data_IF_654413545704
#
_entry.id   IF_654413545704
#
_cell.length_a   1.000
_cell.length_b   1.000
_cell.length_c   1.000
_cell.angle_alpha   90.00
_cell.angle_beta   90.00
_cell.angle_gamma   90.00
#
_symmetry.space_group_name_H-M   'P 1'
#
loop_
_entity.id
_entity.type
_entity.pdbx_description
1 polymer ?
#
# COMPACT_ATOMS: atom_id res chain seq x y z
N UNK A 1 19.05 13.00 16.22
CA UNK A 1 19.32 12.78 14.81
C UNK A 1 18.09 13.11 14.13
N UNK A 2 17.84 13.61 12.87
CA UNK A 2 17.15 13.78 11.80
C UNK A 2 17.31 12.50 11.11
N UNK A 3 15.61 12.12 10.74
CA UNK A 3 15.49 10.75 9.73
C UNK A 3 16.72 11.31 8.09
N UNK A 4 16.55 12.30 8.17
CA UNK A 4 17.62 12.39 6.68
C UNK A 4 19.20 12.23 7.58
N UNK A 5 19.45 12.92 8.58
CA UNK A 5 21.06 12.09 8.99
C UNK A 5 21.09 10.86 9.09
N UNK A 6 20.05 10.05 9.77
CA UNK A 6 20.37 8.73 9.54
C UNK A 6 20.53 8.19 8.25
N UNK A 7 19.64 8.66 7.43
CA UNK A 7 19.70 7.79 6.11
C UNK A 7 21.13 8.26 5.33
N UNK A 8 21.81 9.44 5.97
CA UNK A 8 23.03 9.57 4.90
C UNK A 8 24.01 9.21 6.03
N UNK A 9 24.16 8.35 6.93
CA UNK A 9 25.02 8.10 7.99
C UNK A 9 25.06 6.75 8.00
N UNK A 10 24.14 6.15 7.63
CA UNK A 10 24.09 4.96 7.93
C UNK A 10 23.94 4.31 6.35
N UNK A 11 23.78 5.14 5.07
CA UNK A 11 23.71 5.08 3.93
C UNK A 11 22.68 4.00 4.00
N UNK A 12 21.20 4.14 4.02
CA UNK A 12 19.67 3.41 4.00
C UNK A 12 19.73 3.38 2.93
N UNK A 13 19.28 2.52 2.24
CA UNK A 13 18.79 2.07 0.57
C UNK A 13 17.40 1.45 0.84
N UNK A 14 16.81 1.61 1.97
CA UNK A 14 15.24 0.98 1.80
C UNK A 14 14.59 1.66 2.99
N UNK A 15 12.97 1.71 2.90
CA UNK A 15 12.11 1.86 4.42
C UNK A 15 10.89 1.62 3.67
N UNK A 16 9.72 2.28 4.84
CA UNK A 16 8.91 2.75 4.56
C UNK A 16 8.32 3.56 5.27
N UNK A 17 7.44 4.30 4.64
CA UNK A 17 6.36 5.50 5.39
C UNK A 17 5.32 5.91 4.90
N UNK A 18 4.55 6.76 6.05
CA UNK A 18 3.55 6.95 5.19
C UNK A 18 3.66 8.37 4.81
N UNK A 19 2.54 8.95 3.77
CA UNK A 19 2.77 10.15 3.04
C UNK A 19 3.48 11.36 3.92
N UNK A 20 2.57 12.12 5.07
CA UNK A 20 3.13 12.63 5.95
C UNK A 20 4.21 12.90 6.56
N UNK A 21 5.41 11.89 6.80
CA UNK A 21 6.54 12.00 6.88
C UNK A 21 7.59 12.03 6.05
N UNK A 22 7.27 11.28 4.84
CA UNK A 22 7.61 11.75 3.44
C UNK A 22 7.65 13.00 3.40
N UNK A 23 6.66 13.97 3.61
CA UNK A 23 6.57 15.20 3.18
C UNK A 23 6.90 15.90 4.25
N UNK A 24 7.28 15.89 5.37
CA UNK A 24 7.67 16.17 6.49
C UNK A 24 9.72 15.86 6.32
N UNK A 25 10.35 15.05 5.63
CA UNK A 25 11.34 14.70 5.06
C UNK A 25 12.08 15.57 4.08
N UNK A 26 10.97 15.69 2.91
CA UNK A 26 10.96 16.60 1.69
C UNK A 26 10.91 18.27 1.75
N UNK A 27 10.32 18.67 3.18
CA UNK A 27 10.56 20.07 3.74
C UNK A 27 11.72 20.17 4.23
N UNK A 28 12.44 19.40 4.88
CA UNK A 28 13.40 19.61 5.65
C UNK A 28 14.40 20.20 4.89
N UNK A 29 15.01 21.49 5.13
CA UNK A 29 15.80 22.39 4.64
C UNK A 29 17.22 21.52 4.11
N UNK A 30 18.01 20.47 4.73
CA UNK A 30 18.77 19.74 4.45
C UNK A 30 18.46 18.79 3.20
N UNK A 31 17.07 18.73 2.75
CA UNK A 31 16.87 17.40 1.96
C UNK A 31 17.71 17.70 0.30
N UNK A 32 17.77 18.38 0.15
CA UNK A 32 18.47 18.78 -1.10
C UNK A 32 20.04 18.76 -0.83
N UNK A 33 20.64 18.35 -0.02
CA UNK A 33 21.90 18.18 0.51
C UNK A 33 22.46 16.72 0.38
N UNK A 34 21.38 15.61 0.68
CA UNK A 34 21.90 14.59 0.63
C UNK A 34 20.95 13.89 -0.45
N UNK A 35 22.11 12.84 -1.06
CA UNK A 35 22.29 11.97 -2.14
C UNK A 35 20.74 11.13 -1.65
N UNK A 36 19.87 10.94 -2.11
CA UNK A 36 18.61 10.60 -1.64
C UNK A 36 18.53 9.47 -3.16
N UNK A 37 19.01 9.11 -4.21
CA UNK A 37 19.11 8.28 -5.10
C UNK A 37 19.23 6.93 -4.84
N UNK A 38 19.76 6.49 -3.90
CA UNK A 38 19.72 5.28 -3.49
C UNK A 38 18.44 4.59 -2.72
N UNK A 39 17.95 5.65 -1.87
CA UNK A 39 16.57 5.47 -1.37
C UNK A 39 15.12 5.05 -2.03
N UNK A 40 15.02 3.54 -1.96
CA UNK A 40 13.93 3.29 -2.52
C UNK A 40 12.65 2.73 -0.98
N UNK A 41 11.86 3.87 -1.34
CA UNK A 41 10.60 3.85 0.07
C UNK A 41 9.26 3.16 -0.60
N UNK A 42 8.70 2.21 -0.11
CA UNK A 42 7.21 2.42 -0.12
C UNK A 42 6.48 2.59 0.66
N UNK A 43 5.36 3.84 0.30
CA UNK A 43 4.50 4.57 1.10
C UNK A 43 2.75 3.38 0.89
N UNK A 44 2.52 3.80 2.36
CA UNK A 44 1.12 3.18 2.43
C UNK A 44 0.44 3.98 3.69
N UNK A 45 -0.76 3.59 4.25
CA UNK A 45 -1.14 3.89 4.69
C UNK A 45 -2.26 4.92 4.13
N UNK A 46 -1.75 5.80 3.45
CA UNK A 46 -3.07 6.70 2.71
C UNK A 46 -2.64 6.69 1.03
N UNK A 47 -3.30 6.98 0.45
CA UNK A 47 -3.56 7.58 -1.48
C UNK A 47 -2.20 8.29 -1.28
N UNK A 48 -1.38 7.68 -2.13
CA UNK A 48 -0.23 9.26 -2.58
C UNK A 48 -0.51 10.30 -3.34
N UNK A 49 -0.47 11.41 -2.99
CA UNK A 49 -0.35 12.45 -3.73
C UNK A 49 0.26 12.36 -4.68
N UNK A 50 -0.11 12.78 -6.13
CA UNK A 50 0.63 13.54 -7.12
C UNK A 50 2.08 14.27 -7.13
N UNK A 51 1.52 15.42 -5.96
CA UNK A 51 2.35 16.27 -6.06
C UNK A 51 3.48 16.07 -5.07
N UNK A 52 3.01 14.84 -3.97
CA UNK A 52 4.33 14.40 -3.38
C UNK A 52 5.38 13.59 -3.89
N UNK A 53 4.97 12.96 -4.88
CA UNK A 53 5.38 11.76 -5.87
C UNK A 53 6.23 12.20 -6.88
N UNK A 54 6.31 13.72 -7.00
CA UNK A 54 6.58 14.37 -8.28
C UNK A 54 8.14 15.25 -7.35
N UNK A 55 7.65 15.42 -6.67
CA UNK A 55 8.57 15.85 -5.24
C UNK A 55 9.54 15.01 -5.16
N UNK A 56 9.44 13.81 -4.52
CA UNK A 56 9.90 12.63 -4.55
C UNK A 56 11.02 12.40 -5.48
N UNK A 57 10.38 12.13 -6.72
CA UNK A 57 11.07 11.67 -7.91
C UNK A 57 12.49 12.75 -8.45
N UNK A 58 11.94 14.03 -8.26
CA UNK A 58 12.81 15.44 -8.06
C UNK A 58 14.35 15.30 -7.14
N UNK A 59 13.93 14.44 -6.01
CA UNK A 59 15.20 14.48 -5.22
C UNK A 59 15.83 12.81 -5.57
N UNK A 60 15.16 12.23 -6.44
CA UNK A 60 15.96 10.27 -7.02
C UNK A 60 15.65 9.75 -6.09
N UNK A 61 14.69 10.57 -5.41
CA UNK A 61 14.12 9.33 -4.26
C UNK A 61 12.94 7.86 -5.02
N UNK A 62 13.21 6.73 -5.20
CA UNK A 62 12.71 5.79 -5.59
C UNK A 62 11.10 5.30 -4.50
N UNK A 63 10.04 6.15 -5.05
CA UNK A 63 8.81 5.56 -4.15
C UNK A 63 8.16 4.43 -5.10
N UNK A 64 7.15 3.26 -4.17
CA UNK A 64 6.26 2.61 -4.66
C UNK A 64 5.60 2.76 -3.51
N UNK A 65 4.05 2.65 -4.21
CA UNK A 65 3.08 2.61 -3.28
C UNK A 65 2.86 1.30 -3.01
N UNK A 66 1.98 1.17 -1.33
CA UNK A 66 1.38 -0.32 -1.30
C UNK A 66 0.20 -0.16 -0.66
N UNK A 67 -0.66 -1.39 -0.40
CA UNK A 67 -1.86 -1.23 0.03
C UNK A 67 -2.05 -2.29 1.28
N UNK A 68 -2.50 -1.61 2.34
CA UNK A 68 -3.04 -2.88 3.29
C UNK A 68 -3.07 -1.68 4.02
N UNK A 69 -4.02 -2.14 5.52
CA UNK A 69 -4.35 -1.94 7.14
C UNK A 69 -3.21 -2.63 8.27
N UNK A 70 -3.82 -2.43 9.50
CA UNK A 70 -3.60 -2.70 10.46
C UNK A 70 -3.84 -4.09 10.93
N UNK A 71 -5.15 -4.73 10.50
CA UNK A 71 -5.81 -5.89 9.99
C UNK A 71 -4.78 -7.00 9.37
N UNK A 72 -3.97 -6.39 8.63
CA UNK A 72 -3.03 -7.18 7.12
C UNK A 72 -1.28 -7.53 7.80
N UNK A 73 -1.33 -6.44 8.49
CA UNK A 73 -0.04 -6.54 9.02
C UNK A 73 1.36 -6.10 8.50
N UNK A 74 1.53 -4.96 7.87
CA UNK A 74 0.52 -3.88 7.11
C UNK A 74 0.01 -4.36 5.61
N UNK A 75 0.52 -4.77 4.84
CA UNK A 75 0.81 -5.59 3.70
C UNK A 75 0.12 -6.16 2.63
N UNK A 76 -1.26 -6.28 1.78
CA UNK A 76 -1.66 -6.80 0.98
C UNK A 76 -1.29 -6.81 -0.34
N UNK A 77 -0.81 -5.81 -0.71
CA UNK A 77 -0.32 -5.36 -2.08
C UNK A 77 0.92 -4.14 -1.91
N UNK A 78 1.25 -4.34 -3.34
CA UNK A 78 2.86 -3.66 -3.60
C UNK A 78 2.59 -2.95 -4.82
N UNK A 79 3.31 -2.17 -5.22
CA UNK A 79 3.49 -1.36 -6.80
C UNK A 79 4.94 -2.78 -7.05
N UNK A 80 4.93 -2.64 -8.29
CA UNK A 80 5.87 -3.05 -9.01
C UNK A 80 7.68 -2.16 -8.61
N UNK A 81 8.17 -2.97 -7.99
CA UNK A 81 9.29 -2.59 -7.23
C UNK A 81 10.36 -2.42 -7.89
N UNK A 82 10.37 -3.49 -9.55
CA UNK A 82 11.07 -3.02 -10.35
C UNK A 82 10.92 -1.85 -11.83
N UNK A 83 10.35 -1.08 -11.61
CA UNK A 83 9.27 -0.57 -12.80
C UNK A 83 10.05 0.86 -12.01
N UNK A 84 10.75 1.10 -13.59
CA UNK A 84 10.83 2.96 -13.59
C UNK A 84 10.06 3.82 -13.85
N UNK A 85 8.35 3.15 -14.42
CA UNK A 85 7.43 4.12 -14.80
C UNK A 85 6.80 4.76 -13.08
N UNK A 86 6.91 6.05 -13.21
CA UNK A 86 6.26 6.63 -11.73
C UNK A 86 4.57 6.35 -11.76
N UNK A 87 4.03 5.99 -12.74
CA UNK A 87 2.50 6.16 -13.10
C UNK A 87 1.98 4.61 -12.30
N UNK A 88 3.07 3.68 -12.92
CA UNK A 88 2.99 2.04 -12.05
C UNK A 88 3.47 1.85 -11.13
N UNK A 89 4.29 2.56 -10.36
CA UNK A 89 4.49 2.76 -9.25
C UNK A 89 3.94 3.54 -7.98
N UNK A 90 2.73 4.07 -8.60
CA UNK A 90 1.90 4.60 -7.79
C UNK A 90 0.45 4.32 -8.18
N UNK A 91 0.93 2.95 -8.19
CA UNK A 91 -0.52 2.05 -8.22
C UNK A 91 -0.36 1.52 -6.71
N UNK A 92 -1.97 0.72 -6.52
CA UNK A 92 -2.05 0.20 -5.39
C UNK A 92 -1.29 -1.17 -5.07
N UNK A 93 -0.98 -2.02 -7.02
CA UNK A 93 -0.42 -2.92 -7.11
C UNK A 93 -0.68 -4.15 -7.00
N UNK A 94 0.36 -4.86 -6.70
CA UNK A 94 0.10 -6.72 -7.19
C UNK A 94 -0.21 -7.44 -5.53
N UNK A 95 -0.48 -8.25 -5.89
CA UNK A 95 -1.19 -9.12 -4.36
C UNK A 95 0.83 -9.39 -3.94
N UNK A 96 1.05 -9.77 -2.58
CA UNK A 96 2.21 -10.02 -2.42
C UNK A 96 2.61 -11.42 -2.39
N UNK A 97 3.68 -12.13 -1.99
CA UNK A 97 3.52 -13.66 -1.81
C UNK A 97 2.07 -14.33 -0.98
N UNK A 98 1.84 -15.08 -1.37
CA UNK A 98 1.56 -15.74 -0.41
C UNK A 98 -0.18 -15.18 0.54
N UNK A 99 -0.23 -14.02 -0.49
CA UNK A 99 -1.69 -13.37 -0.57
C UNK A 99 -2.83 -13.72 -1.29
N UNK A 100 -3.72 -13.98 -1.14
CA UNK A 100 -5.02 -14.93 -1.55
C UNK A 100 -6.40 -13.91 -1.79
N UNK A 101 -5.83 -12.70 -2.86
CA UNK A 101 -6.43 -11.20 -2.45
C UNK A 101 -7.67 -11.63 -3.93
N UNK A 102 -8.65 -11.14 -3.38
CA UNK A 102 -10.03 -11.03 -4.08
C UNK A 102 -10.97 -10.27 -4.29
N UNK A 103 -11.40 -9.62 -5.05
CA UNK A 103 -12.78 -8.78 -5.08
C UNK A 103 -13.96 -9.07 -5.44
N UNK A 104 -15.23 -8.99 -4.62
CA UNK A 104 -16.11 -9.96 -4.82
C UNK A 104 -17.15 -8.74 -4.02
N UNK A 105 -18.45 -9.62 -4.73
CA UNK A 105 -19.73 -9.29 -4.70
C UNK A 105 -20.11 -9.15 -2.86
N UNK A 106 -21.40 -8.76 -2.96
CA UNK A 106 -21.88 -9.17 -1.42
C UNK A 106 -21.91 -10.74 -0.97
N UNK A 107 -22.30 -11.24 -2.32
CA UNK A 107 -22.51 -12.94 -2.34
C UNK A 107 -20.94 -13.87 -1.79
N UNK A 108 -20.03 -12.99 -1.91
CA UNK A 108 -18.74 -13.63 -2.00
C UNK A 108 -18.17 -14.18 -3.73
N UNK A 109 -18.77 -13.58 -4.46
CA UNK A 109 -18.54 -13.93 -6.35
C UNK A 109 -17.43 -13.02 -6.40
N UNK A 110 -16.88 -13.53 -7.25
CA UNK A 110 -15.50 -12.66 -7.77
C UNK A 110 -16.24 -11.83 -8.78
N UNK A 111 -15.38 -10.57 -8.94
CA UNK A 111 -15.62 -9.71 -10.17
C UNK A 111 -15.12 -10.21 -11.23
N UNK A 112 -14.92 -9.81 -12.33
CA UNK A 112 -14.23 -9.80 -13.35
C UNK A 112 -13.28 -9.13 -13.06
N UNK A 113 -11.64 -9.29 -13.98
CA UNK A 113 -10.94 -8.62 -14.24
C UNK A 113 -10.88 -7.76 -15.02
N UNK A 114 -11.60 -6.60 -15.33
CA UNK A 114 -11.81 -5.77 -16.25
C UNK A 114 -11.00 -4.63 -16.19
N UNK A 115 -10.56 -4.12 -15.03
CA UNK A 115 -10.29 -2.69 -14.65
C UNK A 115 -11.41 -1.45 -14.14
N UNK A 116 -12.81 -2.74 -14.19
CA UNK A 116 -14.14 -1.43 -13.85
C UNK A 116 -15.19 -1.89 -12.87
N UNK A 117 -15.40 -3.18 -12.87
CA UNK A 117 -16.02 -3.65 -12.24
C UNK A 117 -16.14 -3.82 -10.87
N UNK A 118 -16.57 -2.82 -9.79
CA UNK A 118 -15.96 -2.77 -7.99
C UNK A 118 -16.62 -4.11 -7.50
N UNK A 119 -15.59 -3.98 -6.22
CA UNK A 119 -16.17 -4.82 -5.38
C UNK A 119 -15.87 -4.72 -3.98
N UNK A 120 -16.29 -5.34 -2.68
CA UNK A 120 -15.09 -5.15 -1.24
C UNK A 120 -14.05 -6.16 -1.92
N UNK A 121 -12.84 -5.48 -1.07
CA UNK A 121 -11.77 -6.46 -1.62
C UNK A 121 -11.29 -7.36 -0.15
N UNK A 122 -11.80 -8.47 -0.49
CA UNK A 122 -10.90 -9.45 0.50
C UNK A 122 -9.95 -10.24 0.35
N UNK A 123 -8.96 -10.83 1.60
CA UNK A 123 -8.10 -11.18 1.61
C UNK A 123 -7.43 -12.04 2.42
N UNK A 124 -6.79 -13.19 1.79
CA UNK A 124 -6.28 -14.23 2.94
C UNK A 124 -4.84 -14.75 2.82
N UNK A 125 -4.08 -14.10 4.32
CA UNK A 125 -2.77 -14.49 3.94
C UNK A 125 -1.91 -15.24 5.21
N UNK A 126 -1.09 -15.76 5.52
CA UNK A 126 -1.01 -16.53 6.93
C UNK A 126 -0.34 -15.44 8.08
N UNK A 127 -0.59 -14.13 7.65
CA UNK A 127 -0.06 -13.31 9.11
C UNK A 127 -1.04 -12.23 9.05
N UNK A 128 -2.20 -12.67 8.53
CA UNK A 128 -3.19 -11.62 9.06
C UNK A 128 -3.64 -11.96 10.32
N UNK A 129 -4.43 -10.55 10.89
CA UNK A 129 -4.96 -10.89 12.20
C UNK A 129 -5.88 -11.83 12.49
N UNK A 130 -6.22 -12.76 13.77
CA UNK A 130 -6.92 -13.54 13.93
C UNK A 130 -8.28 -13.20 13.96
N UNK A 131 -8.42 -11.63 14.63
CA UNK A 131 -9.45 -10.87 15.20
C UNK A 131 -8.98 -9.72 16.30
N UNK A 132 -9.85 -9.18 16.63
CA UNK A 132 -9.82 -8.22 17.23
C UNK A 132 -10.08 -8.64 19.59
N UNK A 133 -9.50 -8.13 20.27
CA UNK A 133 -9.20 -8.17 21.60
C UNK A 133 -10.54 -7.80 22.15
N UNK A 134 -10.62 -8.78 22.68
CA UNK A 134 -12.23 -8.68 23.25
C UNK A 134 -13.71 -8.70 22.61
N UNK A 135 -13.45 -8.65 20.99
CA UNK A 135 -14.91 -8.36 20.68
C UNK A 135 -14.80 -9.78 19.38
N UNK A 136 -15.47 -10.48 20.01
CA UNK A 136 -16.12 -11.48 19.18
C UNK A 136 -16.46 -11.06 18.10
N UNK A 137 -17.57 -10.49 18.26
CA UNK A 137 -18.78 -10.08 16.78
C UNK A 137 -17.97 -9.47 15.66
N UNK A 138 -17.02 -8.09 16.11
CA UNK A 138 -16.44 -8.03 15.12
C UNK A 138 -15.71 -8.40 14.63
N UNK A 139 -14.75 -9.68 15.28
CA UNK A 139 -13.86 -10.82 14.57
C UNK A 139 -14.68 -11.55 13.37
N UNK A 140 -15.70 -12.06 13.83
CA UNK A 140 -16.89 -12.83 13.40
C UNK A 140 -17.16 -12.20 11.80
N UNK A 141 -17.29 -11.09 12.14
CA UNK A 141 -17.43 -10.32 10.88
C UNK A 141 -16.26 -10.05 10.50
N UNK A 142 -15.32 -9.81 10.19
CA UNK A 142 -13.78 -9.49 9.82
C UNK A 142 -13.47 -11.03 9.08
N UNK A 143 -14.00 -11.67 9.12
CA UNK A 143 -13.79 -13.39 8.71
C UNK A 143 -14.53 -14.04 8.31
N UNK A 144 -15.85 -13.13 7.78
CA UNK A 144 -16.77 -14.15 7.24
C UNK A 144 -16.64 -14.44 5.58
N UNK A 145 -17.29 -15.80 5.57
CA UNK A 145 -17.09 -16.47 4.26
C UNK A 145 -15.23 -16.94 4.40
N UNK A 146 -14.67 -17.22 5.35
CA UNK A 146 -13.02 -17.66 5.11
C UNK A 146 -12.27 -16.76 4.66
N UNK A 147 -12.56 -15.24 3.95
CA UNK A 147 -11.88 -14.07 4.13
C UNK A 147 -12.05 -12.90 4.97
N UNK A 148 -10.58 -12.12 4.95
CA UNK A 148 -10.70 -11.24 5.78
C UNK A 148 -11.12 -9.94 5.28
N UNK A 149 -12.50 -9.35 5.75
CA UNK A 149 -12.90 -8.34 4.63
C UNK A 149 -12.06 -7.02 5.32
N UNK A 150 -11.85 -6.29 4.39
CA UNK A 150 -11.14 -5.09 4.27
C UNK A 150 -12.18 -3.85 4.75
N UNK A 151 -13.11 -4.10 4.14
CA UNK A 151 -13.77 -2.83 4.16
C UNK A 151 -13.33 -2.52 2.95
N UNK A 152 -12.80 -1.83 2.09
CA UNK A 152 -12.33 -1.13 0.92
C UNK A 152 -13.15 -1.86 -0.12
N UNK A 153 -13.52 -0.91 -1.05
CA UNK A 153 -13.62 -0.92 -2.36
C UNK A 153 -12.79 -0.69 -4.14
N UNK A 154 -12.91 -1.54 -4.25
CA UNK A 154 -11.63 -1.82 -5.85
C UNK A 154 -12.00 -2.72 -6.75
N UNK A 155 -11.48 -2.72 -7.62
CA UNK A 155 -11.00 -3.61 -9.15
C UNK A 155 -9.63 -3.86 -9.11
N UNK A 156 -10.22 -5.01 -9.98
CA UNK A 156 -8.77 -5.65 -10.25
C UNK A 156 -8.66 -5.39 -11.83
N UNK A 157 -7.39 -4.83 -12.33
CA UNK A 157 -7.01 -4.73 -13.66
C UNK A 157 -6.96 -5.97 -14.36
N UNK A 158 -6.78 -5.98 -16.22
CA UNK A 158 -6.38 -6.92 -16.97
C UNK A 158 -4.96 -7.68 -16.72
N UNK A 159 -3.70 -6.98 -15.82
CA UNK A 159 -2.85 -7.16 -15.66
C UNK A 159 -2.73 -7.93 -14.21
N UNK A 160 -3.51 -8.33 -13.59
CA UNK A 160 -3.68 -8.70 -11.87
C UNK A 160 -3.60 -7.76 -11.47
N UNK A 161 -2.91 -6.05 -11.17
CA UNK A 161 -2.78 -5.10 -10.40
C UNK A 161 -4.35 -4.57 -9.70
N UNK A 162 -4.65 -4.27 -8.48
CA UNK A 162 -5.68 -3.80 -7.76
C UNK A 162 -5.48 -2.45 -7.70
N UNK A 163 -6.70 -1.88 -7.49
CA UNK A 163 -7.23 -0.53 -7.43
C UNK A 163 -8.10 -0.15 -6.53
N UNK A 164 -7.61 0.85 -5.87
CA UNK A 164 -8.60 1.01 -4.83
C UNK A 164 -9.17 2.19 -5.08
N UNK A 165 -10.78 1.93 -4.91
CA UNK A 165 -11.74 3.18 -5.18
C UNK A 165 -12.48 4.46 -4.21
N UNK A 166 -12.81 3.28 -3.31
CA UNK A 166 -13.42 4.09 -2.22
C UNK A 166 -13.67 3.10 -0.62
N UNK A 167 -13.80 3.78 0.17
CA UNK A 167 -14.62 2.56 1.47
C UNK A 167 -16.03 2.39 1.80
N UNK A 168 -16.33 1.30 2.43
CA UNK A 168 -17.47 0.89 2.76
C UNK A 168 -17.74 1.54 3.56
N UNK A 169 -19.29 2.49 3.48
CA UNK A 169 -19.42 3.09 5.18
C UNK A 169 -20.33 2.12 6.06
#
# INVERSE_FOLDING_TARGET
ATILGLIAAEGVTFSHCVPTVLSMVLDHPNCTQINLSKWKVIIGGAALPRGLQDRAAATGISLHAAYGMSETCPFLTVANLSSDDQEVRAQTGFPGPLVDLRVVTQDMKDVPHDGKTTGEVVARAPWLTQGYLDNAEASDELWDGGYLHTGDVGYIRENGSLQITDRLK
#
